data_IF_067920731926
#
_entry.id   IF_067920731926
#
_cell.length_a   1.000
_cell.length_b   1.000
_cell.length_c   1.000
_cell.angle_alpha   90.00
_cell.angle_beta   90.00
_cell.angle_gamma   90.00
#
_symmetry.space_group_name_H-M   'P 1'
#
loop_
_entity.id
_entity.type
_entity.pdbx_description
1 polymer ?
#
# COMPACT_ATOMS: atom_id res chain seq x y z
N UNK A 1 -43.31 23.79 -53.35
CA UNK A 1 -43.16 23.86 -51.93
C UNK A 1 -42.66 22.47 -51.21
N UNK A 2 -41.13 22.62 -51.59
CA UNK A 2 -40.34 21.12 -51.08
C UNK A 2 -40.13 21.19 -49.30
N UNK A 3 -40.73 20.08 -49.06
CA UNK A 3 -40.23 19.33 -47.72
C UNK A 3 -38.96 18.51 -47.10
N UNK A 4 -37.89 19.29 -47.16
CA UNK A 4 -36.91 18.26 -47.02
C UNK A 4 -37.07 17.50 -45.65
N UNK A 5 -36.99 16.11 -45.40
CA UNK A 5 -36.84 15.53 -44.51
C UNK A 5 -35.61 15.15 -43.80
N UNK A 6 -35.39 15.86 -43.03
CA UNK A 6 -33.84 16.00 -42.03
C UNK A 6 -33.91 14.48 -41.74
N UNK A 7 -33.21 13.27 -41.59
CA UNK A 7 -32.97 12.08 -41.23
C UNK A 7 -32.03 12.43 -39.93
N UNK A 8 -32.29 12.57 -38.37
CA UNK A 8 -31.39 12.20 -37.68
C UNK A 8 -30.80 11.38 -37.23
N UNK A 9 -29.54 11.21 -37.26
CA UNK A 9 -28.73 9.98 -36.83
C UNK A 9 -28.16 10.11 -35.26
N UNK A 10 -28.94 9.88 -34.58
CA UNK A 10 -28.56 9.53 -33.27
C UNK A 10 -27.17 8.28 -33.02
N UNK A 11 -26.18 8.67 -32.57
CA UNK A 11 -25.16 7.94 -32.47
C UNK A 11 -25.31 8.23 -31.02
N UNK A 12 -25.55 6.43 -30.62
CA UNK A 12 -25.90 6.26 -29.38
C UNK A 12 -24.04 6.14 -28.58
N UNK A 13 -23.83 6.31 -27.77
CA UNK A 13 -22.51 6.29 -26.91
C UNK A 13 -22.35 5.08 -26.39
N UNK A 14 -21.59 4.00 -26.54
CA UNK A 14 -21.81 2.68 -26.16
C UNK A 14 -20.81 3.29 -24.86
N UNK A 15 -21.26 3.11 -23.80
CA UNK A 15 -20.43 2.90 -22.31
C UNK A 15 -19.76 2.13 -22.45
N UNK A 16 -19.07 1.90 -22.46
CA UNK A 16 -17.33 0.73 -22.25
C UNK A 16 -17.29 0.59 -20.83
N UNK A 17 -18.53 -0.60 -20.31
CA UNK A 17 -17.98 -0.59 -18.83
C UNK A 17 -16.43 -0.86 -18.45
N UNK A 18 -16.16 -0.21 -17.48
CA UNK A 18 -14.58 -0.16 -17.08
C UNK A 18 -14.10 -1.32 -16.60
N UNK A 19 -13.44 -1.96 -17.29
CA UNK A 19 -13.00 -3.34 -17.03
C UNK A 19 -12.21 -3.00 -15.46
N UNK A 20 -12.64 -3.75 -14.31
CA UNK A 20 -11.76 -3.92 -13.21
C UNK A 20 -10.48 -3.94 -13.97
N UNK A 21 -9.23 -3.40 -13.71
CA UNK A 21 -7.90 -3.39 -14.39
C UNK A 21 -6.74 -3.08 -13.31
N UNK A 22 -5.84 -4.29 -13.64
CA UNK A 22 -3.88 -3.52 -12.60
C UNK A 22 -3.81 -3.21 -13.74
N UNK A 23 -3.10 -2.01 -13.09
CA UNK A 23 -2.19 -1.11 -14.38
C UNK A 23 -0.90 -1.00 -13.52
N UNK A 24 0.00 -2.05 -14.15
CA UNK A 24 1.73 -1.97 -14.08
C UNK A 24 2.43 -0.62 -14.63
N UNK A 25 3.08 -0.80 -13.67
CA UNK A 25 4.03 0.89 -13.96
C UNK A 25 5.41 0.91 -13.24
N UNK A 26 5.77 1.81 -13.34
CA UNK A 26 6.92 2.38 -12.45
C UNK A 26 7.33 4.29 -11.74
N UNK A 27 7.36 4.38 -10.65
CA UNK A 27 7.42 5.38 -10.37
C UNK A 27 8.41 5.61 -9.63
N UNK A 28 9.45 6.66 -9.84
CA UNK A 28 11.06 6.66 -9.14
C UNK A 28 11.91 5.65 -9.15
N UNK A 29 11.75 4.67 -10.17
CA UNK A 29 12.35 3.58 -10.31
C UNK A 29 11.90 2.34 -9.46
N UNK A 30 10.53 2.58 -8.86
CA UNK A 30 10.08 1.36 -8.31
C UNK A 30 8.62 0.78 -8.66
N UNK A 31 8.36 0.12 -8.89
CA UNK A 31 7.67 -1.41 -9.75
C UNK A 31 6.35 -0.85 -9.06
N UNK A 32 5.34 -0.49 -9.27
CA UNK A 32 3.61 -0.33 -8.72
C UNK A 32 2.28 -0.75 -9.54
N UNK A 33 1.74 -0.94 -8.82
CA UNK A 33 0.58 -1.22 -9.71
C UNK A 33 -0.64 -0.51 -9.21
N UNK A 34 -1.26 0.11 -10.14
CA UNK A 34 -2.72 0.73 -9.71
C UNK A 34 -3.69 -0.09 -10.11
N UNK A 35 -5.03 -0.31 -9.41
CA UNK A 35 -6.05 -0.90 -8.94
C UNK A 35 -7.46 0.52 -9.46
N UNK A 36 -7.79 -0.01 -10.54
CA UNK A 36 -8.92 0.98 -10.67
C UNK A 36 -10.58 0.64 -10.01
N UNK A 37 -10.58 -0.55 -9.41
CA UNK A 37 -11.35 -1.42 -8.72
C UNK A 37 -11.82 -0.90 -7.29
N UNK A 38 -10.03 -0.47 -6.59
CA UNK A 38 -9.80 0.11 -5.13
C UNK A 38 -9.42 1.52 -5.52
N UNK A 39 -9.33 1.88 -6.76
CA UNK A 39 -8.93 3.41 -7.10
C UNK A 39 -7.33 3.61 -5.87
N UNK A 40 -6.68 2.55 -5.56
CA UNK A 40 -5.15 2.13 -5.12
C UNK A 40 -4.20 1.84 -6.26
N UNK A 41 -2.88 2.39 -5.27
CA UNK A 41 -1.80 2.37 -5.92
C UNK A 41 -0.75 1.16 -4.74
N UNK A 42 -0.90 -0.31 -5.63
CA UNK A 42 -0.07 -1.30 -4.58
C UNK A 42 1.36 -1.24 -5.49
N UNK A 43 2.85 -1.59 -3.97
CA UNK A 43 4.05 -1.92 -4.28
C UNK A 43 3.55 -3.42 -5.18
N UNK A 44 4.48 -3.32 -6.07
CA UNK A 44 4.29 -4.75 -6.73
C UNK A 44 5.18 -5.59 -5.68
N UNK A 45 5.96 -5.23 -4.68
CA UNK A 45 6.81 -6.29 -4.19
C UNK A 45 6.22 -5.95 -2.95
N UNK A 46 5.25 -7.46 -2.93
CA UNK A 46 4.56 -7.02 -1.62
C UNK A 46 4.82 -7.77 -0.09
N UNK A 47 6.29 -7.71 -0.48
CA UNK A 47 7.14 -7.85 1.13
C UNK A 47 8.23 -6.73 0.97
N UNK A 48 8.12 -5.55 0.70
CA UNK A 48 9.08 -4.51 0.37
C UNK A 48 9.86 -4.04 1.91
N UNK A 49 9.46 -4.36 2.69
CA UNK A 49 10.15 -4.13 4.39
C UNK A 49 11.17 -5.21 4.94
N UNK A 50 11.03 -6.52 4.07
CA UNK A 50 12.34 -7.39 4.46
C UNK A 50 13.41 -7.74 2.73
N UNK A 51 12.85 -6.98 1.72
CA UNK A 51 13.30 -6.46 0.80
C UNK A 51 14.57 -5.06 1.40
N UNK A 52 13.96 -4.00 1.64
CA UNK A 52 14.82 -3.10 2.12
C UNK A 52 15.58 -3.62 3.25
N UNK A 53 15.21 -3.87 4.26
CA UNK A 53 16.03 -4.92 5.64
C UNK A 53 17.01 -5.34 4.94
N UNK A 54 17.19 -6.70 3.74
CA UNK A 54 18.15 -7.71 3.32
C UNK A 54 19.29 -6.20 2.54
N UNK A 55 18.91 -5.53 1.65
CA UNK A 55 19.75 -4.15 0.82
C UNK A 55 20.27 -3.35 2.03
N UNK A 56 20.01 -3.10 3.43
CA UNK A 56 20.45 -2.50 4.14
C UNK A 56 21.02 -3.33 5.47
N UNK A 57 22.21 -2.50 6.31
CA UNK A 57 22.26 -3.55 7.44
C UNK A 57 21.25 -3.40 8.61
N UNK A 58 20.31 -4.20 8.53
CA UNK A 58 19.11 -4.78 9.21
C UNK A 58 19.32 -3.71 10.61
N UNK A 59 20.23 -3.84 11.57
CA UNK A 59 19.97 -3.00 12.80
C UNK A 59 20.32 -1.33 12.59
N UNK A 60 20.76 -1.02 11.56
CA UNK A 60 20.60 0.56 11.15
C UNK A 60 19.05 0.53 10.86
N UNK A 61 18.29 -0.31 9.80
CA UNK A 61 17.90 0.14 8.95
C UNK A 61 16.32 0.22 9.62
N UNK A 62 16.01 -0.18 10.95
CA UNK A 62 15.09 -0.60 12.39
C UNK A 62 14.96 0.51 12.87
N UNK A 63 16.77 0.84 13.20
CA UNK A 63 16.48 1.60 14.36
C UNK A 63 16.18 3.26 13.08
N UNK A 64 16.75 3.66 12.25
CA UNK A 64 16.10 4.73 11.69
C UNK A 64 14.48 4.80 11.17
N UNK A 65 13.84 3.54 11.33
CA UNK A 65 11.95 3.85 11.29
C UNK A 65 11.74 3.87 12.88
N UNK A 66 12.60 3.25 13.87
CA UNK A 66 12.19 3.58 15.59
C UNK A 66 12.24 5.24 15.49
N UNK A 67 13.77 5.94 15.42
CA UNK A 67 13.43 7.24 15.33
C UNK A 67 12.50 8.13 14.63
N UNK A 68 12.32 7.47 13.10
CA UNK A 68 11.27 8.39 12.80
C UNK A 68 10.10 8.60 13.42
N UNK A 69 9.77 7.00 13.96
CA UNK A 69 8.06 7.02 14.60
C UNK A 69 8.76 6.19 15.93
N UNK A 70 8.49 6.74 16.83
CA UNK A 70 9.14 6.39 18.12
C UNK A 70 7.99 5.64 19.08
N UNK A 71 6.23 6.75 18.39
CA UNK A 71 4.87 5.79 19.27
C UNK A 71 4.06 6.36 17.85
N UNK A 72 2.89 5.03 18.55
CA UNK A 72 1.92 4.77 17.42
C UNK A 72 0.74 5.47 18.47
N UNK A 73 -0.27 6.04 17.97
CA UNK A 73 -1.46 6.52 18.55
C UNK A 73 -2.56 5.15 18.35
N UNK A 74 -3.56 4.88 19.06
CA UNK A 74 -4.40 3.70 18.96
C UNK A 74 -5.36 4.23 19.52
N UNK A 75 -6.63 3.12 19.90
CA UNK A 75 -7.37 3.36 20.64
C UNK A 75 -6.84 2.85 21.63
N UNK A 76 -7.06 3.50 22.98
CA UNK A 76 -6.65 3.05 24.46
C UNK A 76 -7.05 1.45 24.75
N UNK A 77 -5.54 0.62 24.63
CA UNK A 77 -5.64 -0.86 25.50
C UNK A 77 -4.20 -0.92 26.36
N UNK A 78 -4.55 -2.23 26.58
CA UNK A 78 -3.73 -2.58 27.66
C UNK A 78 -1.91 -2.78 27.08
N UNK A 79 -2.20 -2.40 25.97
CA UNK A 79 -0.19 -3.09 25.43
C UNK A 79 0.22 -1.28 25.34
N UNK A 80 -0.48 -0.54 25.91
CA UNK A 80 0.17 1.20 25.70
C UNK A 80 0.47 1.26 27.33
N UNK A 81 1.55 2.39 27.19
CA UNK A 81 2.08 2.37 28.81
C UNK A 81 1.11 3.27 29.26
N UNK A 82 1.77 2.98 30.79
CA UNK A 82 0.72 3.54 31.32
C UNK A 82 0.53 4.99 32.01
N UNK A 83 -0.77 5.71 31.80
CA UNK A 83 -0.57 6.67 32.10
C UNK A 83 -1.18 7.09 33.41
N UNK A 84 -0.33 7.79 34.40
CA UNK A 84 -0.62 7.67 36.10
C UNK A 84 -1.87 9.13 35.96
N UNK A 85 -3.05 9.20 35.94
CA UNK A 85 -3.66 10.00 37.01
C UNK A 85 -3.32 10.20 38.43
N UNK A 86 -3.29 11.69 38.80
CA UNK A 86 -3.35 11.94 40.12
C UNK A 86 -4.12 11.46 40.97
N UNK A 87 -5.12 10.63 40.59
CA UNK A 87 -6.25 9.71 41.20
C UNK A 87 -5.97 8.23 41.20
N UNK A 88 -4.85 7.93 40.80
CA UNK A 88 -4.81 6.03 41.03
C UNK A 88 -5.27 4.76 40.35
N UNK A 89 -5.84 5.76 38.83
CA UNK A 89 -6.27 4.82 38.05
C UNK A 89 -5.35 4.47 36.96
N UNK A 90 -4.93 3.28 36.46
CA UNK A 90 -3.96 2.81 35.29
C UNK A 90 -4.66 3.04 34.40
N UNK A 91 -4.80 4.36 33.31
CA UNK A 91 -5.62 4.71 32.30
C UNK A 91 -5.06 3.82 30.95
N UNK A 92 -4.63 3.03 30.17
CA UNK A 92 -3.88 3.16 29.06
C UNK A 92 -3.96 4.72 28.27
N UNK A 93 -2.87 4.41 27.38
CA UNK A 93 -2.45 6.09 27.21
C UNK A 93 -3.19 6.63 25.43
N UNK A 94 -3.54 5.15 24.90
CA UNK A 94 -3.41 5.19 23.41
C UNK A 94 -2.50 5.16 23.41
N UNK A 95 -1.36 5.11 23.09
CA UNK A 95 0.14 5.83 22.96
C UNK A 95 0.92 4.28 23.41
N UNK A 96 1.44 3.63 22.01
CA UNK A 96 2.44 2.57 22.15
C UNK A 96 3.68 3.01 21.42
N UNK A 97 4.93 2.36 22.16
CA UNK A 97 5.93 2.87 22.60
C UNK A 97 6.55 2.12 21.07
N UNK A 98 6.89 1.59 19.83
CA UNK A 98 7.56 1.16 19.06
C UNK A 98 9.09 1.05 19.50
N UNK A 99 9.55 -0.57 19.22
CA UNK A 99 10.68 -1.08 19.62
C UNK A 99 10.78 -1.68 18.83
N UNK A 100 12.52 -2.78 19.18
CA UNK A 100 13.06 -3.52 17.77
C UNK A 100 12.53 -4.79 17.81
N UNK A 101 11.50 -5.21 18.99
CA UNK A 101 10.24 -6.31 19.19
C UNK A 101 9.40 -6.14 18.25
N UNK A 102 8.78 -4.97 17.58
CA UNK A 102 8.06 -4.53 16.84
C UNK A 102 8.45 -4.92 15.00
N UNK A 103 9.78 -5.96 14.99
CA UNK A 103 10.37 -6.22 13.67
C UNK A 103 10.88 -7.34 14.00
N UNK A 104 10.20 -8.78 13.02
CA UNK A 104 11.30 -9.95 12.25
C UNK A 104 11.75 -9.95 11.45
N UNK A 105 13.29 -10.89 11.49
CA UNK A 105 13.45 -11.48 9.98
C UNK A 105 12.94 -12.01 9.10
N UNK A 106 12.58 -11.23 7.62
CA UNK A 106 11.99 -12.07 6.62
C UNK A 106 10.72 -11.31 6.49
N UNK A 107 10.23 -10.05 7.20
CA UNK A 107 9.20 -8.99 7.08
C UNK A 107 8.21 -9.05 7.97
N UNK A 108 8.70 -9.67 8.66
CA UNK A 108 7.69 -10.00 9.89
C UNK A 108 7.45 -8.45 10.52
N UNK A 109 6.10 -8.17 11.00
CA UNK A 109 6.28 -6.88 12.24
C UNK A 109 4.68 -7.06 12.88
N UNK A 110 4.74 -6.56 13.58
CA UNK A 110 3.68 -6.17 14.81
C UNK A 110 2.69 -4.96 13.42
N UNK A 111 1.34 -4.88 14.54
CA UNK A 111 0.40 -3.63 13.79
C UNK A 111 1.13 -2.93 13.69
N UNK A 112 1.91 -2.27 14.96
CA UNK A 112 2.32 -0.83 15.47
C UNK A 112 4.15 -0.85 14.01
N UNK A 113 4.52 -1.80 14.28
CA UNK A 113 6.12 -1.72 13.60
C UNK A 113 5.25 -1.50 12.07
N UNK A 114 4.17 -2.11 11.53
CA UNK A 114 3.65 -1.76 10.12
C UNK A 114 3.59 -0.47 9.66
N UNK A 115 2.64 0.01 10.87
CA UNK A 115 2.50 1.62 10.87
C UNK A 115 3.58 2.49 10.78
N UNK A 116 4.05 1.99 11.60
CA UNK A 116 5.77 2.85 11.59
C UNK A 116 6.60 2.58 10.54
N UNK A 117 6.83 1.88 9.60
CA UNK A 117 7.24 1.83 8.61
C UNK A 117 6.74 2.17 7.40
N UNK A 118 5.59 1.95 7.38
CA UNK A 118 4.05 3.14 6.45
C UNK A 118 5.12 4.41 6.91
N UNK A 119 5.33 5.27 8.24
CA UNK A 119 5.54 6.40 8.29
C UNK A 119 6.93 6.81 7.72
N UNK A 120 7.51 5.89 7.55
CA UNK A 120 9.59 5.95 7.42
C UNK A 120 8.92 6.22 5.68
N UNK A 121 8.42 4.88 5.02
CA UNK A 121 8.17 5.51 3.96
C UNK A 121 7.43 6.90 3.35
N UNK A 122 6.91 7.26 4.16
CA UNK A 122 6.25 8.33 3.86
C UNK A 122 7.36 10.11 3.94
N UNK A 123 7.91 9.60 4.98
CA UNK A 123 8.96 10.56 5.56
C UNK A 123 10.30 10.66 4.62
N UNK A 124 10.88 9.69 3.77
CA UNK A 124 11.70 9.25 2.98
C UNK A 124 11.11 9.74 1.59
N UNK A 125 9.99 9.62 1.64
CA UNK A 125 8.66 10.32 0.09
C UNK A 125 9.46 9.01 -0.78
N UNK A 126 9.13 7.64 -0.35
CA UNK A 126 9.54 6.24 -1.19
C UNK A 126 8.49 6.55 -2.43
N UNK A 127 9.31 6.01 -3.74
CA UNK A 127 8.83 5.72 -4.76
C UNK A 127 8.34 7.07 -5.53
N UNK A 128 8.83 8.75 -4.76
CA UNK A 128 8.29 9.65 -5.11
C UNK A 128 7.04 10.33 -4.19
N UNK A 129 6.39 9.47 -3.07
CA UNK A 129 5.48 9.06 -2.61
C UNK A 129 4.93 9.62 -1.22
N UNK A 130 4.25 9.98 -0.22
CA UNK A 130 4.29 10.33 1.23
C UNK A 130 2.50 9.91 1.78
N UNK A 131 2.13 9.21 0.89
CA UNK A 131 1.14 9.05 1.24
C UNK A 131 0.52 7.72 1.42
N UNK A 132 1.61 6.86 1.41
CA UNK A 132 1.46 5.44 1.99
C UNK A 132 1.07 5.38 3.07
N UNK A 133 -0.14 4.31 3.01
CA UNK A 133 -0.56 3.32 4.40
C UNK A 133 -1.01 2.03 3.65
N UNK A 134 -0.98 1.35 5.34
CA UNK A 134 -1.98 0.05 4.78
C UNK A 134 -3.19 -0.48 4.79
N UNK A 135 -3.93 -1.15 3.77
CA UNK A 135 -4.99 -1.23 3.29
C UNK A 135 -6.02 -1.13 4.33
N UNK A 136 -7.23 -0.06 3.41
CA UNK A 136 -8.28 0.22 4.50
C UNK A 136 -9.06 -0.78 4.08
N UNK A 137 -10.19 -1.28 5.30
CA UNK A 137 -11.51 -2.18 5.40
C UNK A 137 -12.50 -1.12 5.97
N UNK A 138 -13.69 -1.68 5.56
CA UNK A 138 -15.01 -1.35 6.11
C UNK A 138 -14.93 -0.69 7.97
N UNK A 139 -15.38 -0.28 8.73
CA UNK A 139 -15.52 0.03 9.48
C UNK A 139 -16.63 -1.68 10.47
N UNK A 140 -17.37 -1.73 9.97
CA UNK A 140 -17.71 -3.15 9.76
C UNK A 140 -17.68 -4.42 9.24
N UNK A 141 -16.46 -4.37 8.54
CA UNK A 141 -15.54 -5.82 8.30
C UNK A 141 -16.29 -6.96 8.72
N UNK A 142 -16.88 -7.56 7.69
CA UNK A 142 -17.19 -8.99 8.02
C UNK A 142 -16.31 -9.88 8.25
N UNK A 143 -16.07 -10.94 8.74
CA UNK A 143 -15.06 -12.03 8.86
C UNK A 143 -15.44 -13.42 7.83
N UNK A 144 -14.35 -14.28 7.58
CA UNK A 144 -14.40 -15.27 6.23
C UNK A 144 -14.22 -14.62 5.06
N UNK A 145 -14.67 -15.85 4.65
CA UNK A 145 -14.22 -15.89 2.21
C UNK A 145 -15.03 -14.74 2.16
N UNK A 146 -14.82 -14.73 0.83
CA UNK A 146 -15.58 -13.75 -0.36
C UNK A 146 -16.01 -12.40 0.20
N UNK A 147 -15.36 -11.52 1.37
CA UNK A 147 -15.23 -10.89 1.67
C UNK A 147 -14.69 -9.13 0.58
N UNK A 148 -15.55 -8.43 0.64
CA UNK A 148 -15.17 -7.23 -0.29
C UNK A 148 -15.09 -6.06 0.04
N UNK A 149 -15.07 -5.87 1.25
CA UNK A 149 -15.35 -4.55 2.27
C UNK A 149 -13.99 -3.74 2.29
N UNK A 150 -12.78 -4.55 1.97
CA UNK A 150 -11.25 -4.22 2.33
C UNK A 150 -10.48 -4.32 1.16
N UNK A 151 -9.70 -3.66 0.61
CA UNK A 151 -8.86 -3.51 -0.32
C UNK A 151 -8.39 -4.72 -0.79
N UNK A 152 -7.44 -5.29 0.12
CA UNK A 152 -7.36 -6.90 0.02
C UNK A 152 -8.19 -7.77 -0.41
N UNK A 153 -8.99 -7.72 0.03
CA UNK A 153 -10.48 -8.89 -0.31
C UNK A 153 -10.53 -8.50 -1.53
N UNK A 154 -11.01 -7.53 -1.98
CA UNK A 154 -11.27 -6.70 -3.57
C UNK A 154 -9.92 -7.42 -4.71
N UNK A 155 -8.97 -7.12 -4.23
CA UNK A 155 -7.46 -7.61 -4.69
C UNK A 155 -7.68 -8.97 -4.91
N UNK A 156 -7.66 -9.77 -3.84
CA UNK A 156 -7.66 -11.26 -4.10
C UNK A 156 -9.00 -11.26 -4.99
N UNK A 157 -10.29 -11.38 -4.70
CA UNK A 157 -11.14 -12.15 -5.27
C UNK A 157 -11.75 -11.38 -6.67
N UNK A 158 -11.50 -9.78 -6.51
CA UNK A 158 -12.11 -9.38 -7.64
C UNK A 158 -11.20 -9.13 -9.15
N UNK A 159 -9.65 -9.01 -8.19
CA UNK A 159 -8.74 -8.61 -9.67
C UNK A 159 -7.80 -10.08 -10.04
N UNK A 160 -7.24 -10.51 -9.17
CA UNK A 160 -6.79 -11.65 -9.00
C UNK A 160 -7.18 -13.14 -9.47
N UNK A 161 -8.60 -13.36 -9.55
CA UNK A 161 -9.61 -14.26 -9.69
C UNK A 161 -9.34 -15.29 -8.48
N UNK A 162 -9.02 -14.71 -7.15
CA UNK A 162 -8.20 -15.68 -5.94
C UNK A 162 -10.07 -16.50 -5.97
N UNK A 163 -10.26 -17.82 -5.56
CA UNK A 163 -10.88 -18.74 -4.81
C UNK A 163 -11.16 -18.82 -3.26
N UNK A 164 -12.02 -18.69 -2.74
CA UNK A 164 -12.09 -19.25 -1.10
C UNK A 164 -11.07 -20.29 -1.13
N UNK A 165 -10.39 -20.79 0.67
CA UNK A 165 -9.71 -21.13 0.70
C UNK A 165 -8.94 -22.35 -0.37
N UNK A 166 -8.17 -21.16 -1.06
CA UNK A 166 -7.01 -21.33 -2.26
C UNK A 166 -5.81 -20.29 -1.77
N UNK A 167 -5.01 -20.46 -1.81
CA UNK A 167 -3.66 -19.67 -1.67
C UNK A 167 -4.20 -18.51 -2.91
N UNK A 168 -3.58 -17.01 -2.98
CA UNK A 168 -3.47 -16.10 -3.67
C UNK A 168 -3.16 -16.87 -5.02
N UNK A 169 -3.58 -16.48 -6.36
CA UNK A 169 -3.12 -17.28 -7.72
C UNK A 169 -1.69 -16.52 -7.97
N UNK A 170 -0.95 -17.15 -8.61
CA UNK A 170 0.03 -16.53 -9.23
C UNK A 170 -0.52 -15.57 -10.39
N UNK A 171 0.27 -14.58 -10.40
CA UNK A 171 0.06 -13.22 -11.41
C UNK A 171 1.54 -13.00 -11.74
N UNK A 172 1.48 -12.09 -12.57
CA UNK A 172 2.40 -11.10 -12.81
C UNK A 172 2.27 -9.51 -12.70
N UNK A 173 1.54 -9.52 -11.46
CA UNK A 173 1.57 -7.61 -11.07
C UNK A 173 2.58 -7.85 -9.81
N UNK A 174 2.53 -9.00 -9.08
CA UNK A 174 3.09 -9.14 -7.73
C UNK A 174 4.00 -9.93 -7.29
N UNK A 175 4.94 -10.15 -6.86
CA UNK A 175 5.79 -10.40 -6.10
C UNK A 175 6.05 -10.19 -4.81
N UNK A 176 7.00 -11.63 -4.34
CA UNK A 176 7.16 -11.54 -2.99
C UNK A 176 6.20 -11.39 -1.62
N UNK A 177 4.74 -11.99 -2.44
CA UNK A 177 3.49 -12.54 -1.46
C UNK A 177 3.58 -13.30 -0.96
N UNK A 178 3.16 -12.84 0.65
CA UNK A 178 3.09 -13.76 1.51
C UNK A 178 1.52 -14.52 2.12
N UNK A 179 1.88 -14.98 3.46
CA UNK A 179 0.49 -15.67 3.61
C UNK A 179 -0.63 -15.15 4.07
N UNK A 180 -0.44 -13.94 5.17
CA UNK A 180 -0.96 -12.62 5.98
C UNK A 180 -0.74 -11.16 5.62
N UNK A 181 -1.32 -10.40 5.65
CA UNK A 181 -1.39 -8.90 5.56
C UNK A 181 -2.70 -8.54 6.83
N UNK A 182 -1.52 -6.99 7.47
CA UNK A 182 -2.52 -5.91 7.96
C UNK A 182 -3.26 -5.52 7.42
N UNK A 183 -4.18 -4.69 7.77
CA UNK A 183 -4.96 -3.89 7.10
C UNK A 183 -4.81 -2.52 8.13
N UNK A 184 -4.85 -1.53 8.13
CA UNK A 184 -4.77 0.11 9.10
C UNK A 184 -5.71 0.32 9.63
N UNK A 185 -7.00 -0.50 10.05
CA UNK A 185 -7.97 -0.28 10.61
C UNK A 185 -7.86 -1.69 11.87
N UNK A 186 -8.18 -0.34 12.88
CA UNK A 186 -8.24 -1.78 14.31
C UNK A 186 -9.55 -2.65 14.30
N UNK A 187 -9.58 -3.67 14.71
CA UNK A 187 -10.58 -4.39 14.67
C UNK A 187 -11.83 -3.97 15.92
N UNK A 188 -13.15 -3.10 15.64
CA UNK A 188 -13.67 -2.49 16.28
C UNK A 188 -14.30 -3.37 17.20
N UNK A 189 -14.66 -4.56 17.26
CA UNK A 189 -15.61 -4.96 18.46
C UNK A 189 -14.52 -5.45 19.84
N UNK A 190 -12.95 -5.28 19.69
CA UNK A 190 -12.16 -5.60 19.83
C UNK A 190 -10.59 -5.00 19.62
N UNK A 191 -10.46 -3.62 19.85
CA UNK A 191 -9.45 -2.64 19.70
C UNK A 191 -7.75 -3.27 19.66
N UNK A 192 -7.87 -4.16 21.25
CA UNK A 192 -6.39 -4.88 20.68
C UNK A 192 -5.98 -5.96 19.90
N UNK A 193 -6.80 -6.16 19.26
CA UNK A 193 -6.74 -6.88 17.67
C UNK A 193 -6.99 -5.67 16.54
N UNK A 194 -6.44 -5.90 15.15
CA UNK A 194 -6.43 -5.31 13.84
C UNK A 194 -7.15 -6.03 13.25
N UNK A 195 -7.92 -5.85 11.95
CA UNK A 195 -7.73 -6.59 10.57
C UNK A 195 -7.06 -6.85 10.29
N UNK A 196 -6.90 -8.14 9.61
CA UNK A 196 -6.09 -9.02 8.52
C UNK A 196 -6.53 -9.80 7.28
N UNK A 197 -5.72 -9.86 6.62
CA UNK A 197 -6.19 -11.08 5.18
C UNK A 197 -5.54 -11.88 5.43
N UNK A 198 -5.61 -13.27 4.94
CA UNK A 198 -5.01 -14.66 4.84
C UNK A 198 -4.85 -14.42 3.44
N UNK A 199 -4.03 -14.13 2.64
CA UNK A 199 -3.59 -14.44 0.93
C UNK A 199 -3.27 -16.31 1.20
N UNK A 200 -3.37 -16.62 1.98
CA UNK A 200 -3.07 -18.34 1.75
C UNK A 200 -4.60 -19.07 1.87
N UNK A 201 -5.49 -18.02 2.00
CA UNK A 201 -6.68 -19.11 1.67
C UNK A 201 -8.08 -17.81 1.62
N UNK A 202 -8.04 -17.08 1.59
CA UNK A 202 -8.62 -15.86 1.14
C UNK A 202 -9.37 -15.26 2.55
N UNK A 203 -9.06 -15.32 3.79
CA UNK A 203 -9.88 -14.99 4.60
C UNK A 203 -9.71 -14.22 5.19
N UNK A 204 -10.49 -13.10 5.49
CA UNK A 204 -10.81 -12.04 6.51
C UNK A 204 -11.15 -11.89 7.53
N UNK A 205 -10.10 -11.91 8.35
CA UNK A 205 -10.52 -12.09 10.08
C UNK A 205 -9.50 -11.03 11.02
N UNK A 206 -9.23 -11.24 12.15
CA UNK A 206 -8.56 -10.43 12.76
C UNK A 206 -7.29 -10.82 13.73
N UNK A 207 -6.33 -10.28 13.67
CA UNK A 207 -5.69 -10.70 15.28
C UNK A 207 -4.94 -9.53 16.10
N UNK A 208 -4.19 -10.13 16.79
CA UNK A 208 -3.38 -9.36 18.28
C UNK A 208 -2.81 -8.15 17.55
N UNK A 209 -2.57 -7.06 17.97
CA UNK A 209 -2.04 -6.22 17.27
C UNK A 209 -0.02 -6.32 17.34
N UNK A 210 0.01 -7.21 18.62
CA UNK A 210 1.47 -7.45 19.02
C UNK A 210 2.04 -8.77 18.54
N UNK A 211 1.25 -9.88 17.99
CA UNK A 211 1.46 -10.63 16.53
C UNK A 211 2.32 -9.97 14.92
N UNK A 212 2.81 -10.87 14.57
CA UNK A 212 3.85 -9.87 13.76
C UNK A 212 3.47 -11.51 12.69
N UNK A 213 3.09 -10.06 11.24
CA UNK A 213 2.61 -10.48 10.12
C UNK A 213 3.21 -9.36 8.93
N UNK A 214 2.25 -9.68 8.01
CA UNK A 214 3.20 -8.85 6.68
C UNK A 214 2.40 -7.06 6.78
N UNK A 215 3.20 -6.20 6.25
CA UNK A 215 2.75 -5.10 5.25
C UNK A 215 3.03 -5.07 4.08
N UNK A 216 1.44 -4.59 3.45
CA UNK A 216 1.11 -4.77 2.06
C UNK A 216 0.73 -2.86 1.94
N UNK A 217 1.62 -2.19 1.60
CA UNK A 217 1.21 -0.69 1.80
C UNK A 217 0.29 -0.50 0.10
N UNK A 218 0.07 0.57 0.50
CA UNK A 218 -1.14 0.98 -0.77
C UNK A 218 -1.17 2.79 -0.59
N UNK A 219 -0.95 3.39 -1.53
CA UNK A 219 -1.85 4.91 -1.55
C UNK A 219 -2.25 5.05 -2.38
N UNK A 220 -3.36 6.30 -2.01
CA UNK A 220 -4.76 6.65 -2.89
C UNK A 220 -4.19 6.98 -4.44
N UNK A 221 -5.14 6.52 -5.09
CA UNK A 221 -5.27 7.09 -6.45
C UNK A 221 -3.81 6.62 -7.35
N UNK A 222 -3.63 7.18 -8.87
CA UNK A 222 -3.01 6.52 -9.36
C UNK A 222 -1.37 7.28 -8.84
N UNK A 223 -0.31 6.82 -8.50
CA UNK A 223 0.38 8.12 -8.81
C UNK A 223 1.02 8.79 -9.61
N UNK A 224 1.47 9.95 -9.66
CA UNK A 224 1.54 10.35 -11.17
C UNK A 224 3.08 9.81 -11.06
N UNK A 225 3.19 10.00 -12.61
CA UNK A 225 4.28 9.62 -13.38
C UNK A 225 5.55 10.78 -13.09
N UNK A 226 6.23 11.21 -12.04
CA UNK A 226 7.49 12.23 -11.67
C UNK A 226 7.95 12.07 -13.65
N UNK A 227 7.41 13.11 -14.13
CA UNK A 227 8.31 13.13 -15.37
C UNK A 227 9.98 13.45 -14.89
N UNK A 228 10.81 12.20 -15.63
CA UNK A 228 11.99 12.11 -15.42
C UNK A 228 12.81 13.83 -15.77
N UNK A 229 13.38 14.32 -15.04
CA UNK A 229 13.54 16.06 -14.91
C UNK A 229 14.64 15.68 -16.20
N UNK A 230 14.14 16.12 -17.34
CA UNK A 230 14.77 16.69 -18.24
C UNK A 230 16.60 15.94 -18.98
N UNK A 231 16.65 14.78 -18.99
CA UNK A 231 17.20 14.25 -19.82
C UNK A 231 16.93 14.63 -21.51
N UNK A 232 15.59 14.66 -21.70
CA UNK A 232 15.51 15.26 -22.90
C UNK A 232 15.60 16.82 -23.77
N UNK A 233 15.76 17.33 -22.75
CA UNK A 233 16.97 18.39 -22.51
C UNK A 233 18.42 18.27 -22.88
N UNK A 234 19.32 17.23 -22.17
CA UNK A 234 20.30 17.09 -22.55
C UNK A 234 20.51 16.19 -23.79
N UNK A 235 19.60 15.54 -23.96
CA UNK A 235 19.40 14.91 -25.36
C UNK A 235 19.18 15.72 -26.54
N UNK A 236 18.58 16.91 -26.49
CA UNK A 236 18.72 17.59 -27.37
C UNK A 236 19.54 18.77 -27.21
N UNK A 237 20.36 19.34 -26.19
CA UNK A 237 21.39 20.58 -26.18
C UNK A 237 22.49 19.33 -26.78
N UNK A 238 23.32 17.66 -26.89
CA UNK A 238 24.17 17.25 -27.05
C UNK A 238 23.79 16.93 -28.60
N UNK A 239 22.86 16.85 -29.76
CA UNK A 239 22.95 16.70 -30.72
C UNK A 239 23.22 17.84 -31.47
N UNK A 240 22.54 19.28 -30.84
CA UNK A 240 23.11 20.67 -31.77
C UNK A 240 24.55 21.18 -31.06
N UNK A 241 25.55 20.59 -30.02
CA UNK A 241 26.90 20.80 -30.29
C UNK A 241 27.64 19.85 -31.60
N UNK A 242 26.85 18.94 -31.56
CA UNK A 242 27.63 17.59 -32.13
C UNK A 242 27.70 17.94 -33.68
N UNK A 243 26.90 19.26 -33.84
CA UNK A 243 26.91 19.74 -35.17
C UNK A 243 27.17 20.75 -35.46
N UNK A 244 28.01 21.63 -34.98
CA UNK A 244 28.97 22.76 -34.43
C UNK A 244 30.43 22.44 -34.67
N UNK A 245 30.78 20.93 -34.63
CA UNK A 245 32.07 20.69 -34.88
C UNK A 245 32.33 20.25 -36.35
N UNK A 246 31.17 20.41 -36.98
CA UNK A 246 31.96 20.19 -38.50
C UNK A 246 32.32 21.07 -39.51
N UNK A 247 32.28 22.26 -39.17
CA UNK A 247 32.43 23.39 -40.12
C UNK A 247 33.69 24.24 -39.39
N UNK A 248 34.67 23.71 -39.39
CA UNK A 248 35.96 24.37 -39.11
C UNK A 248 36.83 23.76 -39.65
N UNK A 249 36.89 23.55 -41.22
CA UNK A 249 38.32 22.98 -42.44
C UNK A 249 38.46 24.35 -42.48
#
# INVERSE_FOLDING_TARGET
MEIKKILGVLVGLASTGANATLIPYTSNGVALVYSSVSDVTWLADANLFDTMETRQIAPSFINSIISDTPYIYDTPNYFDGEYSFPEGNLNPSGRYKVTGYDFLAGGLMTWYGAIAFVNYLNTTNYAGANQWRLPTISDYANQGYSQLDGEIGQLFYKELGGIASQAIPENDYFHSVKFAYWYGSEYLPNPINSSMFYTYDGAQTNDNKTNHLYSWVVAPGQLSEVPLPSALWFLLTGVFSIRLLKFRR
#
